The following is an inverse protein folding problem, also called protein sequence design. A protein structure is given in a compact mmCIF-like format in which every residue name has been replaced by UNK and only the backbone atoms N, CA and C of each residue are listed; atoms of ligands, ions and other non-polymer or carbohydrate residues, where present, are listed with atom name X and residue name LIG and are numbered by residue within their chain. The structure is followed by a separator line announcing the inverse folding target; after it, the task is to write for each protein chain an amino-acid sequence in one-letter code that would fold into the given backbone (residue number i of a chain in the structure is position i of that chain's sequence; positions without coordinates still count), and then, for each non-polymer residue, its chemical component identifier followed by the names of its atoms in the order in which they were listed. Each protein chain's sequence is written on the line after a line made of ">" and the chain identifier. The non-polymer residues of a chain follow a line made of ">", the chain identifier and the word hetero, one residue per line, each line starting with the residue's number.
data_IF_193581631249
#
_entry.id   IF_193581631249
#
_cell.length_a   1.000
_cell.length_b   1.000
_cell.length_c   1.000
_cell.angle_alpha   90.00
_cell.angle_beta   90.00
_cell.angle_gamma   90.00
#
_symmetry.space_group_name_H-M   'P 1'
#
loop_
_entity.id
_entity.type
_entity.pdbx_description
1 polymer ?
#
# COMPACT_ATOMS: atom_id res chain seq x y z
N UNK A 1 12.48 -36.36 -52.65
CA UNK A 1 13.12 -35.64 -52.03
C UNK A 1 13.37 -34.43 -52.27
N UNK A 2 13.41 -33.32 -52.27
CA UNK A 2 13.09 -32.68 -50.44
C UNK A 2 12.29 -31.02 -50.34
N UNK A 3 11.94 -31.60 -49.06
CA UNK A 3 10.89 -30.20 -48.89
C UNK A 3 11.20 -28.53 -48.73
N UNK A 4 9.87 -27.79 -49.29
CA UNK A 4 10.07 -26.76 -49.37
C UNK A 4 9.88 -26.19 -47.91
N UNK A 5 10.47 -25.24 -47.91
CA UNK A 5 10.64 -24.53 -45.89
C UNK A 5 10.71 -23.18 -46.41
N UNK A 6 9.40 -22.77 -46.00
CA UNK A 6 9.07 -21.15 -46.55
C UNK A 6 9.17 -20.47 -44.91
N UNK A 7 9.77 -20.20 -44.33
CA UNK A 7 10.21 -19.49 -43.43
C UNK A 7 9.39 -17.51 -43.28
N UNK A 8 8.28 -18.10 -42.60
CA UNK A 8 7.32 -16.77 -42.48
C UNK A 8 7.72 -15.69 -41.96
N UNK A 9 8.53 -14.41 -42.03
CA UNK A 9 8.54 -13.47 -41.77
C UNK A 9 6.93 -12.82 -40.75
N UNK A 10 7.00 -12.57 -39.56
CA UNK A 10 5.80 -12.24 -38.70
C UNK A 10 6.21 -10.88 -38.27
N UNK A 11 5.15 -10.22 -38.54
CA UNK A 11 5.19 -8.59 -37.76
C UNK A 11 5.34 -8.40 -37.05
N UNK A 12 6.00 -7.44 -36.13
CA UNK A 12 5.88 -6.69 -34.70
C UNK A 12 4.54 -6.62 -34.35
N UNK A 13 4.62 -6.90 -33.32
CA UNK A 13 3.64 -6.56 -32.49
C UNK A 13 3.88 -5.83 -31.42
N UNK A 14 3.37 -4.69 -31.49
CA UNK A 14 3.95 -3.72 -30.10
C UNK A 14 3.13 -3.66 -28.73
N UNK A 15 3.85 -4.45 -27.72
CA UNK A 15 3.14 -4.37 -26.72
C UNK A 15 2.02 -3.66 -26.41
N UNK A 16 0.80 -4.63 -25.52
CA UNK A 16 -0.17 -4.09 -25.86
C UNK A 16 -0.32 -3.31 -24.39
N UNK A 17 -0.94 -1.99 -24.74
CA UNK A 17 -1.36 -1.40 -23.46
C UNK A 17 -2.28 -2.21 -22.85
N UNK A 18 -1.80 -2.30 -21.23
CA UNK A 18 -3.20 -2.81 -20.48
C UNK A 18 -4.00 -1.77 -20.00
N UNK A 19 -5.35 -1.91 -20.66
CA UNK A 19 -6.64 -1.55 -20.16
C UNK A 19 -6.80 -1.01 -18.61
N UNK A 20 -6.77 0.38 -18.85
CA UNK A 20 -7.61 0.83 -17.51
C UNK A 20 -8.74 -0.19 -16.61
N UNK A 21 -9.09 -1.02 -17.27
CA UNK A 21 -10.25 -1.80 -16.78
C UNK A 21 -9.06 -2.94 -15.89
N UNK A 22 -8.25 -3.55 -16.16
CA UNK A 22 -7.34 -5.26 -15.36
C UNK A 22 -6.88 -4.40 -14.31
N UNK A 23 -6.15 -3.26 -14.24
CA UNK A 23 -5.86 -2.69 -12.92
C UNK A 23 -6.90 -3.03 -11.78
N UNK A 24 -8.41 -1.66 -12.34
CA UNK A 24 -9.36 -2.01 -11.50
C UNK A 24 -9.72 -3.36 -10.86
N UNK A 25 -9.41 -4.47 -11.80
CA UNK A 25 -9.80 -6.36 -10.68
C UNK A 25 -8.75 -6.74 -10.05
N UNK A 26 -7.40 -6.08 -9.99
CA UNK A 26 -6.65 -6.52 -9.04
C UNK A 26 -6.36 -5.51 -8.01
N UNK A 27 -6.94 -4.40 -7.93
CA UNK A 27 -7.60 -3.53 -6.72
C UNK A 27 -8.45 -4.17 -5.84
N UNK A 28 -9.36 -4.93 -6.17
CA UNK A 28 -10.45 -5.53 -5.21
C UNK A 28 -9.99 -6.61 -4.17
N UNK A 29 -8.77 -7.65 -5.22
CA UNK A 29 -8.41 -8.81 -4.17
C UNK A 29 -7.15 -8.50 -3.40
N UNK A 30 -6.38 -7.25 -3.08
CA UNK A 30 -5.77 -7.22 -2.08
C UNK A 30 -6.19 -6.69 -0.55
N UNK A 31 -7.40 -6.52 -0.86
CA UNK A 31 -7.72 -6.06 0.72
C UNK A 31 -9.17 -7.07 0.94
N UNK A 32 -8.95 -8.11 0.40
CA UNK A 32 -9.81 -9.73 0.73
C UNK A 32 -8.68 -10.41 0.76
N UNK A 33 -7.59 -10.56 0.62
CA UNK A 33 -6.93 -11.74 1.44
C UNK A 33 -6.11 -11.52 2.43
N UNK A 34 -6.61 -10.95 3.54
CA UNK A 34 -6.39 -10.89 4.50
C UNK A 34 -7.14 -11.43 5.54
N UNK A 35 -8.53 -12.01 4.93
CA UNK A 35 -9.09 -12.59 5.97
C UNK A 35 -8.75 -14.22 5.69
N UNK A 36 -7.69 -14.85 5.07
CA UNK A 36 -7.83 -16.66 4.68
C UNK A 36 -6.51 -16.59 4.81
N UNK A 37 -5.76 -16.18 5.89
CA UNK A 37 -4.38 -16.48 6.49
C UNK A 37 -4.10 -16.39 8.00
N UNK A 38 -5.53 -16.82 8.66
CA UNK A 38 -5.66 -16.86 10.49
C UNK A 38 -5.08 -18.28 10.29
N UNK A 39 -3.83 -19.03 11.14
CA UNK A 39 -4.10 -20.42 11.35
C UNK A 39 -4.81 -20.42 12.53
N UNK A 40 -5.59 -21.57 12.23
CA UNK A 40 -6.21 -22.03 13.80
C UNK A 40 -5.44 -21.96 14.59
N UNK A 41 -5.36 -21.17 15.76
CA UNK A 41 -4.14 -21.31 16.69
C UNK A 41 -3.88 -20.12 18.01
N UNK A 42 -4.25 -18.78 17.14
CA UNK A 42 -4.48 -17.90 18.11
C UNK A 42 -4.69 -16.50 17.81
N UNK A 43 -6.05 -16.49 17.68
CA UNK A 43 -7.46 -15.51 17.52
C UNK A 43 -7.57 -14.53 18.47
N UNK A 44 -6.68 -13.33 19.09
CA UNK A 44 -7.68 -12.54 20.38
C UNK A 44 -8.83 -12.29 19.53
N UNK A 45 -9.96 -11.97 20.26
CA UNK A 45 -11.29 -11.52 19.36
C UNK A 45 -10.84 -10.15 19.81
N UNK A 46 -10.48 -9.43 18.88
CA UNK A 46 -10.64 -7.79 18.67
C UNK A 46 -11.57 -7.06 18.26
N UNK A 47 -11.86 -5.79 19.02
CA UNK A 47 -12.66 -5.45 18.12
C UNK A 47 -12.67 -4.66 16.75
N UNK A 48 -13.75 -4.22 16.08
CA UNK A 48 -13.15 -3.78 14.49
C UNK A 48 -11.76 -2.95 14.72
N UNK A 49 -12.32 -1.98 15.45
CA UNK A 49 -11.44 -0.07 15.45
C UNK A 49 -10.24 -1.03 16.24
N UNK A 50 -9.80 -1.76 17.10
CA UNK A 50 -8.55 -2.50 17.49
C UNK A 50 -7.93 -3.42 16.20
N UNK A 51 -8.93 -3.98 15.40
CA UNK A 51 -8.39 -4.90 14.38
C UNK A 51 -7.70 -3.55 13.17
N UNK A 52 -8.62 -2.94 12.90
CA UNK A 52 -8.63 -2.02 11.93
C UNK A 52 -7.57 -1.09 12.18
N UNK A 53 -6.94 -0.67 13.53
CA UNK A 53 -5.48 -0.33 13.61
C UNK A 53 -3.86 -1.23 13.82
N UNK A 54 -4.65 -2.89 13.69
CA UNK A 54 -3.85 -3.50 13.56
C UNK A 54 -3.29 -3.73 12.14
N UNK A 55 -4.48 -3.53 11.16
CA UNK A 55 -4.15 -3.62 9.93
C UNK A 55 -3.66 -2.26 9.06
N UNK A 56 -3.90 -1.46 9.61
CA UNK A 56 -3.27 -0.04 9.65
C UNK A 56 -1.97 -0.17 9.67
N UNK A 57 -0.91 -0.74 11.09
CA UNK A 57 0.33 -0.51 11.07
C UNK A 57 0.88 -1.37 9.97
N UNK A 58 0.39 -2.65 9.80
CA UNK A 58 1.04 -3.40 8.99
C UNK A 58 1.10 -3.01 7.50
N UNK A 59 -0.26 -1.62 6.86
CA UNK A 59 -0.07 -1.06 5.60
C UNK A 59 0.68 0.14 5.61
N UNK A 60 1.04 0.30 6.53
CA UNK A 60 2.23 1.59 6.91
C UNK A 60 3.79 1.34 6.42
N UNK A 61 3.75 0.07 7.35
CA UNK A 61 5.11 -0.09 7.40
C UNK A 61 5.53 -1.26 5.84
N UNK A 62 4.14 -1.53 5.13
CA UNK A 62 4.38 -2.20 4.14
C UNK A 62 4.84 -0.57 3.19
N UNK A 63 4.29 0.10 3.61
CA UNK A 63 4.04 1.27 1.84
C UNK A 63 5.57 2.20 2.95
N UNK A 64 6.11 2.41 3.65
CA UNK A 64 7.26 3.16 4.14
C UNK A 64 8.21 1.88 3.30
N UNK A 65 8.27 0.77 3.03
CA UNK A 65 9.13 -0.11 2.49
C UNK A 65 9.20 0.42 1.24
N UNK A 66 7.67 0.15 1.09
CA UNK A 66 7.49 0.29 -0.52
C UNK A 66 7.90 1.67 -1.27
N UNK A 67 7.98 2.67 -0.29
CA UNK A 67 8.21 4.09 -0.92
C UNK A 67 10.23 3.57 -0.71
N UNK A 68 10.65 3.41 -0.38
CA UNK A 68 11.96 2.93 0.18
C UNK A 68 13.00 2.65 -0.97
N UNK A 69 11.57 1.61 -1.90
CA UNK A 69 12.48 0.93 -2.90
C UNK A 69 12.38 1.75 -3.72
N UNK A 70 10.81 2.77 -4.33
CA UNK A 70 10.35 3.36 -5.04
C UNK A 70 11.71 4.57 -5.26
N UNK A 71 12.33 5.21 -4.05
CA UNK A 71 13.08 6.09 -4.67
C UNK A 71 14.65 5.44 -4.87
N UNK A 72 14.51 4.21 -4.93
CA UNK A 72 15.71 3.64 -5.43
C UNK A 72 15.88 3.71 -6.99
N UNK A 73 14.68 3.79 -7.48
CA UNK A 73 14.04 3.44 -9.00
C UNK A 73 13.56 5.12 -9.69
N UNK A 74 13.60 5.90 -8.41
CA UNK A 74 12.99 6.93 -8.78
C UNK A 74 14.01 7.60 -10.24
N UNK A 75 13.14 8.31 -11.03
CA UNK A 75 14.09 8.41 -12.60
C UNK A 75 14.30 10.30 -12.76
N UNK A 76 13.98 11.10 -11.41
CA UNK A 76 14.36 12.48 -11.21
C UNK A 76 15.00 12.61 -9.75
N UNK A 77 15.49 13.56 -9.62
CA UNK A 77 15.83 13.87 -8.02
C UNK A 77 14.61 14.62 -7.13
N UNK A 78 13.70 14.89 -7.76
CA UNK A 78 12.31 15.54 -7.62
C UNK A 78 11.39 14.09 -7.35
N UNK A 79 11.34 13.04 -8.02
CA UNK A 79 10.77 12.13 -7.55
C UNK A 79 11.49 11.17 -6.65
N UNK A 80 12.70 10.90 -6.41
CA UNK A 80 13.33 10.81 -5.46
C UNK A 80 12.96 11.19 -4.25
N UNK A 81 13.47 12.60 -3.86
CA UNK A 81 12.63 13.59 -2.65
C UNK A 81 11.02 13.06 -2.11
N UNK A 82 10.03 13.35 -3.13
CA UNK A 82 8.78 13.09 -2.80
C UNK A 82 8.87 11.70 -2.52
N UNK A 83 9.67 10.13 -2.91
CA UNK A 83 9.36 8.85 -2.30
C UNK A 83 10.02 9.03 -0.94
N UNK A 84 11.19 9.82 -0.47
CA UNK A 84 11.50 9.59 0.63
C UNK A 84 11.18 10.25 1.99
N UNK A 85 9.76 11.56 1.42
CA UNK A 85 9.27 12.01 2.05
C UNK A 85 8.16 11.36 2.54
N UNK A 86 7.50 10.51 1.33
CA UNK A 86 6.29 9.82 1.83
C UNK A 86 6.50 8.95 2.89
N UNK A 87 7.93 8.29 2.43
CA UNK A 87 8.40 7.15 3.22
C UNK A 87 8.49 7.35 4.71
N UNK A 88 8.76 8.01 4.87
CA UNK A 88 9.10 8.95 6.36
C UNK A 88 7.85 9.07 7.30
N UNK A 89 7.03 9.60 6.12
CA UNK A 89 5.18 9.64 7.07
C UNK A 89 4.68 8.73 7.10
N UNK A 90 5.00 7.49 6.19
CA UNK A 90 4.46 6.09 6.60
C UNK A 90 4.91 5.57 7.84
N UNK A 91 6.62 5.93 8.02
CA UNK A 91 6.95 5.22 9.37
C UNK A 91 6.58 6.23 10.63
N UNK A 92 6.06 7.34 10.46
CA UNK A 92 5.80 7.97 11.49
C UNK A 92 4.38 7.55 11.90
N UNK A 93 3.45 6.90 10.76
CA UNK A 93 2.17 6.42 10.68
C UNK A 93 2.12 5.59 11.63
N UNK A 94 3.16 4.43 11.13
CA UNK A 94 3.30 3.03 11.86
C UNK A 94 3.82 3.30 13.26
N UNK A 95 4.37 4.29 13.98
CA UNK A 95 5.03 4.75 15.35
C UNK A 95 3.17 4.83 15.66
N UNK A 96 2.85 5.57 15.15
CA UNK A 96 1.50 6.29 15.86
C UNK A 96 0.31 4.93 15.87
N UNK A 97 0.64 4.16 15.00
CA UNK A 97 -0.71 3.28 15.00
C UNK A 97 -0.27 2.13 16.10
N UNK A 98 1.01 1.87 15.86
CA UNK A 98 1.41 0.76 17.21
C UNK A 98 1.36 1.12 18.23
N UNK A 99 1.39 2.31 18.82
CA UNK A 99 0.87 3.20 19.85
C UNK A 99 -0.33 2.93 20.18
N UNK A 100 -1.19 2.66 19.76
CA UNK A 100 -2.63 2.68 20.06
C UNK A 100 -3.14 1.68 20.00
N UNK A 101 -2.41 0.66 19.33
CA UNK A 101 -2.49 -0.91 19.18
C UNK A 101 -2.17 -1.43 20.86
N UNK A 102 -1.00 -0.78 21.17
CA UNK A 102 -0.53 -1.78 22.65
C UNK A 102 -1.35 -0.68 23.64
N UNK A 103 -1.75 0.12 23.53
CA UNK A 103 -2.98 0.92 24.21
C UNK A 103 -4.28 0.29 24.72
N UNK A 104 -4.43 -0.17 23.65
CA UNK A 104 -5.99 -1.02 23.28
C UNK A 104 -5.55 -2.64 24.01
N UNK A 105 -4.56 -2.94 23.23
CA UNK A 105 -4.29 -4.85 23.43
C UNK A 105 -3.48 -5.10 24.82
N UNK A 106 -2.44 -4.13 25.30
CA UNK A 106 -1.30 -4.57 26.09
C UNK A 106 -0.49 -5.41 25.28
N UNK A 107 -0.44 -5.36 23.82
CA UNK A 107 0.41 -6.71 23.04
C UNK A 107 0.94 -5.73 21.73
N UNK A 108 2.34 -5.88 21.33
CA UNK A 108 3.12 -5.36 20.27
C UNK A 108 2.50 -5.91 18.80
N UNK A 109 2.05 -5.21 17.75
CA UNK A 109 1.33 -5.10 16.51
C UNK A 109 2.40 -6.97 15.85
N UNK A 110 3.87 -6.70 16.33
CA UNK A 110 4.65 -7.68 15.38
C UNK A 110 4.78 -8.62 16.09
N UNK A 111 3.81 -9.20 17.44
CA UNK A 111 3.73 -10.28 17.79
C UNK A 111 2.25 -11.03 17.69
N UNK A 112 1.88 -10.70 16.34
CA UNK A 112 0.76 -11.17 15.71
C UNK A 112 0.72 -11.96 14.60
N UNK A 113 2.01 -12.15 14.04
CA UNK A 113 2.20 -12.91 12.92
C UNK A 113 1.95 -12.79 11.99
N UNK A 114 1.75 -11.45 11.51
CA UNK A 114 1.40 -10.66 10.60
C UNK A 114 2.79 -10.32 9.55
N UNK A 115 2.74 -10.25 8.34
CA UNK A 115 4.07 -10.12 7.63
C UNK A 115 4.14 -9.35 6.50
N UNK A 116 5.12 -8.10 6.36
CA UNK A 116 5.13 -7.55 4.89
C UNK A 116 5.52 -8.71 3.64
N UNK A 117 4.23 -7.96 2.54
CA UNK A 117 4.95 -8.75 1.43
C UNK A 117 6.21 -7.93 0.65
N UNK A 118 6.86 -9.01 0.10
CA UNK A 118 8.17 -8.13 -1.05
C UNK A 118 7.58 -7.57 -2.10
N UNK A 119 8.10 -6.22 -2.55
CA UNK A 119 7.91 -5.70 -3.29
C UNK A 119 8.03 -5.96 -4.91
N UNK A 120 7.33 -6.08 -5.83
CA UNK A 120 7.79 -6.69 -7.01
C UNK A 120 8.46 -5.72 -7.82
N UNK A 121 10.22 -6.25 -7.64
CA UNK A 121 11.05 -4.88 -8.30
C UNK A 121 10.80 -5.25 -9.81
N UNK A 122 9.68 -6.30 -10.41
CA UNK A 122 9.74 -5.91 -11.89
C UNK A 122 9.08 -5.09 -12.72
N UNK A 123 8.33 -3.60 -11.60
CA UNK A 123 7.35 -3.07 -11.99
C UNK A 123 8.05 -1.95 -12.28
N UNK A 124 8.01 -0.89 -13.72
CA UNK A 124 8.65 0.35 -13.89
C UNK A 124 7.72 1.56 -12.96
N UNK A 125 8.89 2.39 -12.32
CA UNK A 125 8.38 3.30 -11.63
C UNK A 125 6.70 3.92 -11.54
N UNK A 126 6.58 4.27 -12.67
CA UNK A 126 5.31 4.52 -13.03
C UNK A 126 4.10 4.08 -12.44
N UNK A 127 4.79 2.36 -13.15
CA UNK A 127 3.40 1.19 -12.46
C UNK A 127 3.41 1.46 -10.75
N UNK A 128 4.48 1.47 -10.22
CA UNK A 128 4.54 1.52 -8.83
C UNK A 128 4.07 2.67 -8.34
N UNK A 129 3.77 3.89 -8.95
CA UNK A 129 3.27 5.11 -8.62
C UNK A 129 1.63 5.08 -8.67
N UNK A 130 1.45 4.91 -10.02
CA UNK A 130 -0.18 4.53 -10.02
C UNK A 130 -0.74 3.26 -9.28
N UNK A 131 -0.05 2.06 -8.65
CA UNK A 131 -0.32 1.13 -7.49
C UNK A 131 -0.57 2.06 -6.10
N UNK A 132 0.48 2.72 -5.93
CA UNK A 132 0.74 3.42 -4.62
C UNK A 132 -0.82 4.56 -4.60
N UNK A 133 -0.72 5.23 -5.25
CA UNK A 133 -2.04 6.18 -5.75
C UNK A 133 -2.74 5.87 -4.87
N UNK A 134 -4.03 4.87 -5.41
CA UNK A 134 -4.59 4.00 -5.15
C UNK A 134 -4.60 3.84 -3.99
N UNK A 135 -3.33 3.23 -3.22
CA UNK A 135 -3.23 2.54 -2.17
C UNK A 135 -3.44 3.97 -1.04
N UNK A 136 -2.91 4.76 -1.02
CA UNK A 136 -2.73 5.65 -0.63
C UNK A 136 -4.62 6.84 -0.18
N UNK A 137 -5.05 6.44 -1.75
CA UNK A 137 -6.60 6.69 -1.65
C UNK A 137 -7.32 6.01 -0.73
N UNK A 138 -7.21 4.45 -0.88
CA UNK A 138 -8.06 3.64 0.44
C UNK A 138 -7.65 3.96 1.81
N UNK A 139 -6.33 4.46 2.02
CA UNK A 139 -5.73 4.56 3.56
C UNK A 139 -6.28 5.66 4.04
N UNK A 140 -6.39 7.05 3.16
CA UNK A 140 -7.14 7.97 3.30
C UNK A 140 -9.03 7.49 3.58
N UNK A 141 -9.53 7.13 3.11
CA UNK A 141 -10.92 6.83 3.49
C UNK A 141 -10.48 5.49 4.37
N UNK A 142 -10.08 4.93 4.81
CA UNK A 142 -9.89 4.02 5.96
C UNK A 142 -9.63 4.82 7.35
N UNK A 143 -8.67 6.15 6.93
CA UNK A 143 -8.37 6.49 8.76
C UNK A 143 -9.61 7.69 9.19
N UNK A 144 -10.22 7.89 7.51
CA UNK A 144 -11.44 8.96 8.14
C UNK A 144 -12.45 7.95 8.87
N UNK A 145 -13.09 6.94 8.07
CA UNK A 145 -13.86 5.91 8.87
C UNK A 145 -13.55 5.59 10.23
N UNK A 146 -12.68 5.17 10.26
CA UNK A 146 -11.65 5.03 12.06
C UNK A 146 -12.05 6.42 12.90
N UNK A 147 -11.72 7.56 12.16
CA UNK A 147 -11.54 8.51 12.56
C UNK A 147 -13.21 8.57 13.43
N UNK A 148 -14.15 8.37 12.76
CA UNK A 148 -15.73 8.15 13.41
C UNK A 148 -15.84 7.32 14.01
N UNK A 149 -15.11 5.98 14.23
CA UNK A 149 -15.27 5.09 15.18
C UNK A 149 -15.19 5.56 16.71
N UNK A 150 -14.21 6.49 16.85
CA UNK A 150 -13.60 6.59 18.08
C UNK A 150 -14.45 7.90 18.73
N UNK A 151 -14.24 8.52 19.52
CA UNK A 151 -14.20 9.26 20.55
C UNK A 151 -13.03 9.72 21.92
N UNK A 152 -11.80 8.93 21.06
CA UNK A 152 -11.07 9.24 21.93
C UNK A 152 -10.29 10.48 21.23
N UNK A 153 -10.08 11.58 22.07
CA UNK A 153 -9.79 13.11 21.01
C UNK A 153 -7.89 12.51 20.84
N UNK A 154 -6.99 12.06 21.50
CA UNK A 154 -5.85 11.46 21.00
C UNK A 154 -5.82 10.28 19.81
N UNK A 155 -6.57 9.65 19.85
CA UNK A 155 -6.86 8.99 18.88
C UNK A 155 -7.21 9.38 16.99
N UNK A 156 -8.62 10.64 17.65
CA UNK A 156 -9.04 11.64 16.73
C UNK A 156 -7.76 12.48 16.26
N UNK A 157 -6.91 12.82 16.71
CA UNK A 157 -5.74 13.83 16.01
C UNK A 157 -4.78 12.76 15.52
N UNK A 158 -4.56 11.85 15.84
CA UNK A 158 -3.87 10.74 15.14
C UNK A 158 -3.90 10.58 14.05
N UNK A 159 -5.38 9.94 13.53
CA UNK A 159 -5.83 9.71 12.27
C UNK A 159 -6.17 10.81 11.45
N UNK A 160 -6.42 11.81 12.05
CA UNK A 160 -6.78 13.26 11.47
C UNK A 160 -5.74 13.47 10.68
N UNK A 161 -4.61 13.42 11.32
CA UNK A 161 -3.40 13.83 10.89
C UNK A 161 -2.71 12.78 9.66
N UNK A 162 -3.03 11.47 9.78
CA UNK A 162 -2.67 10.34 8.59
C UNK A 162 -3.50 11.03 7.78
N UNK A 163 -5.01 10.60 7.62
CA UNK A 163 -6.05 11.08 6.85
C UNK A 163 -5.39 11.89 5.98
N UNK A 164 -4.91 13.00 6.09
CA UNK A 164 -4.51 14.02 5.17
C UNK A 164 -2.93 13.81 5.19
N UNK A 165 -2.16 13.38 5.51
CA UNK A 165 -0.96 13.02 4.84
C UNK A 165 -1.19 11.86 3.71
N UNK A 166 -2.29 11.17 3.63
CA UNK A 166 -2.35 10.47 2.53
C UNK A 166 -2.91 10.69 1.82
N UNK A 167 -3.94 11.97 1.85
CA UNK A 167 -4.64 12.67 0.52
C UNK A 167 -3.49 13.40 -0.05
N UNK A 168 -2.28 14.06 0.80
CA UNK A 168 -1.58 14.69 0.19
C UNK A 168 -0.36 13.72 -0.47
N UNK A 169 -0.15 12.46 -0.47
CA UNK A 169 0.38 11.36 -1.31
C UNK A 169 -0.20 11.30 -2.33
N UNK A 170 -1.51 11.07 -1.94
CA UNK A 170 -1.98 10.71 -3.49
C UNK A 170 -2.26 12.18 -4.54
N UNK A 171 -2.22 13.13 -3.79
CA UNK A 171 -1.79 14.33 -4.52
C UNK A 171 -0.53 14.66 -5.23
N UNK A 172 0.59 14.23 -4.72
CA UNK A 172 1.92 14.25 -5.44
C UNK A 172 2.17 12.80 -6.41
N UNK A 173 1.37 11.96 -5.71
CA UNK A 173 1.88 10.86 -6.85
C UNK A 173 0.98 11.37 -8.21
N UNK A 174 0.17 11.82 -7.98
CA UNK A 174 -0.94 12.26 -9.43
C UNK A 174 -0.03 13.25 -10.28
N UNK A 175 0.94 14.25 -9.03
CA UNK A 175 1.69 15.16 -9.84
C UNK A 175 2.71 14.54 -11.01
N UNK A 176 3.33 13.14 -10.02
CA UNK A 176 4.32 12.64 -11.12
C UNK A 176 3.64 11.58 -11.81
N UNK A 177 2.25 11.53 -12.19
CA UNK A 177 1.89 10.95 -13.58
C UNK A 177 1.51 11.86 -15.00
N UNK A 178 1.59 13.23 -14.37
CA UNK A 178 1.38 13.99 -15.49
C UNK A 178 2.84 14.90 -16.13
#
# INVERSE_FOLDING_TARGET
>A
MLLVKLTNQTKGVLPKQHSFCQLVTLFHTKHIVYRDTIKEGVTMAHDRFTQLILESYFAEMQAHHHYMTMAQMAPTEEARHIMMMNAQDEHRHAEAFEKIYEELTGTEPRDTGMHMMPVNENMTFLDHVRMQLFDEYADFRKYKDMYLMTDNPEYRDTLFNAMHDEFRHAMLLTYLLN
#
